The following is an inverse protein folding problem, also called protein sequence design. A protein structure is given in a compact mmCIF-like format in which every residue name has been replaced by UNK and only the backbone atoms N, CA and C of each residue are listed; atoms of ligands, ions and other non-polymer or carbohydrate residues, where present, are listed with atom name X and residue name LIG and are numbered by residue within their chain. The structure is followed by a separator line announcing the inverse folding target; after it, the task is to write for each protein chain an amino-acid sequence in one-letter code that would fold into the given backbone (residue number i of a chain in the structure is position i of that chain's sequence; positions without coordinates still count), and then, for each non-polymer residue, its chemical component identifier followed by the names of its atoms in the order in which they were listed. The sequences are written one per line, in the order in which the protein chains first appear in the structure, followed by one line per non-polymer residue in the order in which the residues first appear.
data_IF_192320053292
#
_entry.id   IF_192320053292
#
_cell.length_a   1.000
_cell.length_b   1.000
_cell.length_c   1.000
_cell.angle_alpha   90.00
_cell.angle_beta   90.00
_cell.angle_gamma   90.00
#
_symmetry.space_group_name_H-M   'P 1'
#
loop_
_entity.id
_entity.type
_entity.pdbx_description
1 polymer ?
#
# COMPACT_ATOMS: atom_id res chain seq x y z
N UNK A 1 20.51 17.09 6.30
CA UNK A 1 21.30 15.60 5.42
C UNK A 1 22.28 14.82 5.88
N UNK A 2 22.06 13.67 5.81
CA UNK A 2 23.39 13.24 6.37
C UNK A 2 24.04 12.32 4.78
N UNK A 3 25.69 12.77 4.86
CA UNK A 3 26.55 12.55 3.66
C UNK A 3 26.24 11.26 3.38
N UNK A 4 25.79 10.34 4.13
CA UNK A 4 25.84 9.16 3.53
C UNK A 4 24.48 8.25 2.40
N UNK A 5 23.61 9.29 2.76
CA UNK A 5 22.25 9.15 2.26
C UNK A 5 22.48 9.44 0.99
N UNK A 6 23.50 10.04 0.53
CA UNK A 6 23.55 10.85 -1.11
C UNK A 6 22.93 10.12 -2.45
N UNK A 7 23.14 8.67 -2.36
CA UNK A 7 22.75 7.69 -3.19
C UNK A 7 21.51 7.03 -3.17
N UNK A 8 21.02 6.79 -1.87
CA UNK A 8 19.69 6.26 -1.47
C UNK A 8 18.91 7.21 -0.36
N UNK A 9 18.17 8.02 -0.22
CA UNK A 9 17.39 9.32 0.66
C UNK A 9 16.73 8.22 1.77
N UNK A 10 16.56 8.56 2.96
CA UNK A 10 15.83 7.69 3.51
C UNK A 10 14.34 8.62 3.53
N UNK A 11 13.52 7.82 3.75
CA UNK A 11 12.16 8.25 3.88
C UNK A 11 11.03 7.20 4.59
N UNK A 12 10.71 7.98 5.91
CA UNK A 12 10.11 7.42 6.74
C UNK A 12 8.54 8.06 6.65
N UNK A 13 7.89 7.26 6.67
CA UNK A 13 6.67 7.67 6.83
C UNK A 13 5.99 7.02 8.62
N UNK A 14 4.74 8.01 8.88
CA UNK A 14 4.38 6.95 9.81
C UNK A 14 2.44 7.06 10.29
N UNK A 15 1.63 6.24 10.32
CA UNK A 15 0.73 6.34 10.86
C UNK A 15 0.05 6.03 12.18
N UNK A 16 -0.87 7.10 12.74
CA UNK A 16 -1.41 6.35 13.51
C UNK A 16 -3.36 6.41 13.45
N UNK A 17 -3.32 5.34 13.97
CA UNK A 17 -5.02 5.41 14.03
C UNK A 17 -5.67 4.69 14.75
N UNK A 18 -7.24 4.99 15.11
CA UNK A 18 -7.84 4.25 16.24
C UNK A 18 -8.92 3.57 15.46
N UNK A 19 -8.66 2.00 16.58
CA UNK A 19 -10.32 1.04 15.63
C UNK A 19 -11.03 0.50 17.20
N UNK A 20 -11.78 -0.05 17.14
CA UNK A 20 -12.57 -0.85 18.02
C UNK A 20 -12.04 -2.21 18.26
N UNK A 21 -11.79 -2.55 19.35
CA UNK A 21 -11.08 -3.49 19.78
C UNK A 21 -11.66 -4.85 19.23
N UNK A 22 -12.91 -4.99 19.10
CA UNK A 22 -13.69 -6.26 18.09
C UNK A 22 -13.62 -6.19 16.89
N UNK A 23 -12.69 -5.08 16.17
CA UNK A 23 -12.64 -5.11 15.01
C UNK A 23 -10.63 -5.38 14.13
N UNK A 24 -10.36 -5.68 15.93
CA UNK A 24 -8.54 -5.97 15.24
C UNK A 24 -8.50 -7.47 15.47
N UNK A 25 -9.10 -8.04 14.20
CA UNK A 25 -8.99 -9.28 14.04
C UNK A 25 -8.01 -10.37 13.10
N UNK A 26 -7.23 -11.25 13.34
CA UNK A 26 -6.55 -12.31 12.41
C UNK A 26 -7.11 -13.26 12.17
N UNK A 27 -7.67 -13.31 10.96
CA UNK A 27 -8.12 -14.64 10.20
C UNK A 27 -7.84 -15.26 9.10
N UNK A 28 -7.69 -16.31 9.00
CA UNK A 28 -7.38 -17.45 7.91
C UNK A 28 -8.48 -17.49 6.64
N UNK A 29 -8.19 -17.71 5.70
CA UNK A 29 -9.32 -17.81 4.66
C UNK A 29 -9.65 -19.77 4.63
N UNK A 30 -10.61 -19.87 4.40
CA UNK A 30 -10.76 -21.49 4.10
C UNK A 30 -11.80 -21.84 2.96
N UNK A 31 -11.73 -22.98 2.60
CA UNK A 31 -12.34 -22.92 1.32
C UNK A 31 -13.60 -22.61 1.29
N UNK A 32 -14.59 -22.21 0.00
CA UNK A 32 -15.48 -21.48 0.30
C UNK A 32 -15.47 -19.88 0.25
N UNK A 33 -14.73 -19.71 0.93
CA UNK A 33 -14.75 -18.37 1.14
C UNK A 33 -14.64 -17.14 -0.21
N UNK A 34 -15.14 -16.21 -0.19
CA UNK A 34 -14.95 -15.11 -1.25
C UNK A 34 -14.26 -14.13 -1.11
N UNK A 35 -12.93 -13.96 -1.98
CA UNK A 35 -12.07 -12.91 -1.91
C UNK A 35 -12.89 -11.61 -3.15
N UNK A 36 -12.84 -10.71 -2.29
CA UNK A 36 -13.59 -9.36 -2.89
C UNK A 36 -12.24 -8.82 -3.03
N UNK A 37 -11.48 -7.62 -4.20
CA UNK A 37 -10.83 -7.04 -4.27
C UNK A 37 -11.42 -5.56 -4.49
N UNK A 38 -10.98 -5.09 -3.61
CA UNK A 38 -11.72 -3.20 -3.07
C UNK A 38 -10.95 -2.50 -3.34
N UNK A 39 -11.17 -1.51 -4.14
CA UNK A 39 -10.37 -0.11 -4.41
C UNK A 39 -10.38 0.56 -5.71
N UNK A 40 -9.23 1.08 -6.01
CA UNK A 40 -9.08 1.60 -6.98
C UNK A 40 -8.97 0.07 -8.41
N UNK A 41 -9.00 0.87 -9.61
CA UNK A 41 -8.75 -0.31 -10.50
C UNK A 41 -7.00 -0.60 -10.67
N UNK A 42 -6.88 -1.01 -11.04
CA UNK A 42 -5.34 -2.15 -10.67
C UNK A 42 -4.90 -1.66 -12.78
N UNK A 43 -3.72 -0.93 -11.93
CA UNK A 43 -2.54 -0.24 -13.09
C UNK A 43 -1.33 -0.54 -13.36
N UNK A 44 -0.71 -0.77 -13.99
CA UNK A 44 1.37 -1.46 -14.48
C UNK A 44 2.04 -0.70 -13.41
N UNK A 45 1.67 0.14 -12.42
CA UNK A 45 2.34 1.09 -11.49
C UNK A 45 2.74 -0.11 -10.35
N UNK A 46 4.17 -0.22 -9.93
CA UNK A 46 4.60 -0.93 -8.85
C UNK A 46 4.90 -2.11 -9.14
N UNK A 47 4.80 -2.33 -10.35
CA UNK A 47 5.68 -4.05 -11.21
C UNK A 47 6.67 -4.11 -11.29
N UNK A 48 7.54 -5.04 -10.10
CA UNK A 48 8.80 -4.93 -9.63
C UNK A 48 9.27 -4.33 -8.38
N UNK A 49 8.75 -3.38 -7.88
CA UNK A 49 8.90 -2.53 -6.30
C UNK A 49 9.29 -3.34 -5.67
N UNK A 50 8.88 -4.71 -5.06
CA UNK A 50 9.41 -5.56 -4.12
C UNK A 50 11.10 -5.93 -4.29
N UNK A 51 10.85 -6.49 -5.52
CA UNK A 51 12.53 -6.88 -6.03
C UNK A 51 13.43 -5.37 -6.19
N UNK A 52 12.66 -4.78 -6.94
CA UNK A 52 13.23 -3.48 -7.25
C UNK A 52 14.02 -2.61 -6.34
N UNK A 53 13.56 -2.85 -4.67
CA UNK A 53 13.48 -1.97 -3.29
C UNK A 53 14.90 -2.91 -2.74
N UNK A 54 15.12 -3.88 -3.21
CA UNK A 54 16.20 -4.57 -2.59
C UNK A 54 17.41 -4.38 -3.25
N UNK A 55 17.32 -4.26 -4.50
CA UNK A 55 18.69 -3.70 -5.19
C UNK A 55 19.23 -2.88 -4.84
N UNK A 56 20.47 -2.50 -5.00
CA UNK A 56 21.60 -1.35 -4.78
C UNK A 56 21.25 -0.12 -6.03
N UNK A 57 20.96 0.79 -5.61
CA UNK A 57 20.64 2.07 -6.91
C UNK A 57 21.95 2.49 -7.16
N UNK A 58 22.52 2.32 -8.74
CA UNK A 58 23.76 2.76 -9.30
C UNK A 58 23.00 4.04 -10.40
N UNK A 59 24.33 4.72 -10.97
CA UNK A 59 23.29 5.68 -12.00
C UNK A 59 22.48 5.18 -13.14
N UNK A 60 22.37 3.86 -13.46
CA UNK A 60 21.51 3.37 -14.58
C UNK A 60 20.05 2.76 -14.14
N UNK A 61 20.14 2.65 -12.79
CA UNK A 61 18.49 2.53 -12.26
C UNK A 61 17.39 3.60 -12.01
N UNK A 62 18.56 4.56 -12.45
CA UNK A 62 17.16 5.90 -12.22
C UNK A 62 16.41 5.92 -14.08
N UNK A 63 16.92 5.22 -14.68
CA UNK A 63 16.40 5.32 -16.15
C UNK A 63 15.13 3.70 -16.38
N UNK A 64 15.72 2.89 -15.69
CA UNK A 64 14.96 1.88 -15.72
C UNK A 64 13.82 1.35 -14.75
N UNK A 65 13.82 2.17 -13.40
CA UNK A 65 13.31 1.67 -12.36
C UNK A 65 11.50 2.96 -12.89
N UNK A 66 11.49 3.60 -13.57
CA UNK A 66 10.71 4.44 -13.44
C UNK A 66 8.91 3.36 -13.25
N UNK A 67 9.01 2.39 -13.98
CA UNK A 67 8.05 1.41 -13.59
C UNK A 67 7.51 0.93 -12.25
N UNK A 68 8.77 1.20 -11.19
CA UNK A 68 8.53 0.27 -9.94
C UNK A 68 7.98 1.31 -9.06
N UNK A 69 7.83 2.54 -9.70
CA UNK A 69 7.47 3.40 -8.51
C UNK A 69 5.66 3.33 -8.64
N UNK A 70 4.94 3.33 -7.33
CA UNK A 70 3.84 3.52 -6.96
C UNK A 70 2.93 4.96 -7.20
N UNK A 71 1.97 4.51 -7.80
CA UNK A 71 1.10 5.66 -8.04
C UNK A 71 -0.05 6.11 -6.76
N UNK A 72 0.13 6.81 -5.67
CA UNK A 72 -1.23 6.94 -4.75
C UNK A 72 -2.37 7.37 -5.26
N UNK A 73 -3.13 7.68 -4.23
CA UNK A 73 -4.53 7.50 -4.85
C UNK A 73 -5.03 8.36 -3.60
N UNK A 74 -4.89 9.44 -2.99
CA UNK A 74 -6.17 9.85 -1.94
C UNK A 74 -7.02 9.59 -1.64
N UNK A 75 -8.16 9.85 -2.36
CA UNK A 75 -9.64 10.10 -2.56
C UNK A 75 -9.85 8.85 -2.65
N UNK A 76 -9.34 7.83 -2.99
CA UNK A 76 -9.99 6.58 -3.32
C UNK A 76 -9.48 5.70 -1.97
N UNK A 77 -8.36 6.21 -1.38
CA UNK A 77 -7.97 5.72 0.11
C UNK A 77 -8.95 6.06 1.01
N UNK A 78 -9.60 7.46 0.96
CA UNK A 78 -9.91 8.20 1.94
C UNK A 78 -12.02 7.06 1.83
N UNK A 79 -11.93 7.18 0.53
CA UNK A 79 -13.62 6.67 0.26
C UNK A 79 -14.00 5.40 0.92
N UNK A 80 -12.55 4.36 0.99
CA UNK A 80 -12.76 2.95 1.69
C UNK A 80 -12.14 3.11 2.96
N UNK A 81 -11.66 4.19 3.39
CA UNK A 81 -11.62 4.63 5.24
C UNK A 81 -12.79 4.72 5.40
N UNK A 82 -13.84 5.87 4.98
CA UNK A 82 -15.07 6.14 5.49
C UNK A 82 -15.98 4.58 4.93
N UNK A 83 -16.04 3.97 3.88
CA UNK A 83 -16.47 2.51 3.94
C UNK A 83 -16.28 1.89 5.41
N UNK A 84 -15.24 1.68 5.67
CA UNK A 84 -15.19 0.52 7.01
C UNK A 84 -15.53 1.45 8.45
N UNK A 85 -15.55 2.90 8.10
CA UNK A 85 -16.24 3.67 9.29
C UNK A 85 -17.16 3.30 9.68
N UNK A 86 -18.22 3.65 8.72
CA UNK A 86 -19.97 2.82 8.33
C UNK A 86 -20.23 1.27 8.69
N UNK A 87 -20.49 0.83 9.80
CA UNK A 87 -20.68 -0.38 10.27
C UNK A 87 -21.86 -1.32 9.09
N UNK A 88 -22.74 -0.05 9.40
CA UNK A 88 -24.26 -0.28 8.48
C UNK A 88 -23.45 -0.70 6.93
N UNK A 89 -22.68 -0.50 6.38
CA UNK A 89 -22.11 -0.67 5.18
C UNK A 89 -20.93 -2.17 5.10
N UNK A 90 -20.19 -1.62 5.57
CA UNK A 90 -19.35 -2.81 6.38
C UNK A 90 -19.61 -4.39 6.64
N UNK A 91 -20.76 -4.64 7.24
CA UNK A 91 -21.23 -5.68 7.14
C UNK A 91 -21.73 -6.08 5.66
N UNK A 92 -21.68 -5.69 4.66
CA UNK A 92 -22.71 -6.09 3.37
C UNK A 92 -21.68 -6.89 2.80
N UNK A 93 -20.18 -6.30 3.46
CA UNK A 93 -18.79 -6.96 2.30
C UNK A 93 -18.93 -7.96 3.14
#
# INVERSE_FOLDING_TARGET
YHPNYVAKRMEIGAVMGAAPRRAVQRLTSDPGDIIILLGGRTGRDGIGGATGSSKAHNTESTAVCGAEVQKGNPPTERKIQRLFRREEVAHII
#
